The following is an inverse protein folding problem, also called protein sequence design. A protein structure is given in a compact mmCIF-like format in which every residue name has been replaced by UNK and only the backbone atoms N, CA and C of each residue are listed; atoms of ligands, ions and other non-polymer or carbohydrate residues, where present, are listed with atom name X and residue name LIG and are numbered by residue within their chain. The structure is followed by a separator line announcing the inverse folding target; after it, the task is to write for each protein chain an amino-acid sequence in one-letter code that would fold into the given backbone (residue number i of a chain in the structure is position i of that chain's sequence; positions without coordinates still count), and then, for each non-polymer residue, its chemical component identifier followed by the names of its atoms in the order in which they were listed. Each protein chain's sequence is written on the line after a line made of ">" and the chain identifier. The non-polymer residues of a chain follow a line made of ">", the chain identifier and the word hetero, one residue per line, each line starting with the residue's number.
data_IF_054457466879
#
_entry.id   IF_054457466879
#
_cell.length_a   1.000
_cell.length_b   1.000
_cell.length_c   1.000
_cell.angle_alpha   90.00
_cell.angle_beta   90.00
_cell.angle_gamma   90.00
#
_symmetry.space_group_name_H-M   'P 1'
#
loop_
_entity.id
_entity.type
_entity.pdbx_description
1 polymer ?
#
# COMPACT_ATOMS: atom_id res chain seq x y z
N UNK A 1 -75.10 5.57 -3.01
CA UNK A 1 -74.10 6.43 -3.06
C UNK A 1 -73.04 7.23 -2.00
N UNK A 2 -72.18 6.52 -1.52
CA UNK A 2 -71.40 7.29 -0.18
C UNK A 2 -70.52 7.92 -0.84
N UNK A 3 -70.21 9.17 -0.28
CA UNK A 3 -69.51 9.72 0.28
C UNK A 3 -68.13 9.71 1.36
N UNK A 4 -67.46 9.43 0.72
CA UNK A 4 -65.97 9.36 1.23
C UNK A 4 -65.10 10.62 2.11
N UNK A 5 -65.29 11.33 2.82
CA UNK A 5 -64.32 12.52 3.01
C UNK A 5 -63.19 12.14 3.52
N UNK A 6 -62.32 12.62 2.51
CA UNK A 6 -60.62 12.26 2.71
C UNK A 6 -60.40 13.75 3.76
N UNK A 7 -59.76 13.07 4.78
CA UNK A 7 -59.21 14.07 5.81
C UNK A 7 -57.80 14.48 5.17
N UNK A 8 -57.16 15.47 4.64
CA UNK A 8 -55.83 15.71 5.20
C UNK A 8 -55.08 15.67 6.14
N UNK A 9 -54.13 14.89 6.11
CA UNK A 9 -53.14 15.05 7.37
C UNK A 9 -51.86 16.76 6.62
N UNK A 10 -51.82 16.85 7.57
CA UNK A 10 -50.58 18.00 7.79
C UNK A 10 -49.28 17.66 7.28
N UNK A 11 -48.76 18.46 6.22
CA UNK A 11 -47.46 17.96 5.89
C UNK A 11 -46.35 17.95 6.81
N UNK A 12 -45.71 17.38 7.44
CA UNK A 12 -44.67 18.11 8.63
C UNK A 12 -43.36 18.02 7.34
N UNK A 13 -43.44 19.73 7.68
CA UNK A 13 -41.81 20.29 6.66
C UNK A 13 -40.92 19.88 7.62
N UNK A 14 -40.38 18.78 7.51
CA UNK A 14 -39.00 18.51 8.13
C UNK A 14 -38.23 19.77 7.58
N UNK A 15 -37.66 20.26 8.28
CA UNK A 15 -36.42 21.73 8.11
C UNK A 15 -34.91 20.61 8.26
N UNK A 16 -34.86 20.51 6.82
CA UNK A 16 -33.07 20.14 6.45
C UNK A 16 -32.49 21.13 7.42
N UNK A 17 -32.10 21.41 8.42
CA UNK A 17 -30.99 22.48 8.85
C UNK A 17 -29.37 21.89 7.70
N UNK A 18 -29.49 22.41 7.00
CA UNK A 18 -28.20 22.56 6.23
C UNK A 18 -27.10 23.83 7.08
N UNK A 19 -26.46 22.89 7.94
CA UNK A 19 -25.73 23.24 8.85
C UNK A 19 -24.90 23.94 7.39
N UNK A 20 -24.50 24.89 7.45
CA UNK A 20 -23.97 25.91 6.57
C UNK A 20 -21.97 25.47 7.36
N UNK A 21 -21.26 24.44 6.48
CA UNK A 21 -20.10 24.08 6.79
C UNK A 21 -19.51 25.63 6.36
N UNK A 22 -18.61 25.60 7.53
CA UNK A 22 -17.79 27.22 7.90
C UNK A 22 -16.12 26.66 6.49
N UNK A 23 -16.65 27.51 5.31
CA UNK A 23 -15.36 27.63 4.93
C UNK A 23 -14.08 28.45 5.43
N UNK A 24 -13.44 27.25 5.99
CA UNK A 24 -12.38 27.81 7.24
C UNK A 24 -11.26 27.84 5.89
N UNK A 25 -10.40 29.47 5.93
CA UNK A 25 -9.70 29.33 4.86
C UNK A 25 -8.20 28.20 4.68
N UNK A 26 -8.24 27.61 4.43
CA UNK A 26 -7.60 26.03 4.14
C UNK A 26 -6.11 26.33 4.22
N UNK A 27 -5.47 26.20 4.88
CA UNK A 27 -4.02 26.23 5.03
C UNK A 27 -3.53 25.99 3.66
N UNK A 28 -3.04 27.05 2.70
CA UNK A 28 -3.11 26.74 1.64
C UNK A 28 -1.51 26.00 0.79
N UNK A 29 -1.06 25.43 1.86
CA UNK A 29 0.60 24.23 2.36
C UNK A 29 -0.52 23.00 2.83
N UNK A 30 -1.20 22.63 3.25
CA UNK A 30 -1.61 21.71 3.31
C UNK A 30 -1.36 20.51 2.82
N UNK A 31 -1.52 20.43 1.35
CA UNK A 31 -1.18 19.30 0.34
C UNK A 31 0.55 18.87 0.61
N UNK A 32 1.25 20.51 1.22
CA UNK A 32 2.88 19.90 1.44
C UNK A 32 3.15 19.27 2.31
N UNK A 33 2.49 19.82 3.43
CA UNK A 33 2.33 19.18 5.03
C UNK A 33 2.07 17.46 4.69
N UNK A 34 0.92 17.54 3.94
CA UNK A 34 0.90 15.51 4.31
C UNK A 34 1.43 15.11 3.89
N UNK A 35 2.33 15.83 2.12
CA UNK A 35 3.15 15.19 1.24
C UNK A 35 4.59 14.77 2.27
N UNK A 36 5.10 16.06 3.53
CA UNK A 36 6.67 16.03 4.01
C UNK A 36 5.87 15.33 5.46
N UNK A 37 4.82 15.10 5.99
CA UNK A 37 4.36 14.05 7.01
C UNK A 37 4.70 12.82 6.09
N UNK A 38 3.71 11.95 5.59
CA UNK A 38 4.18 10.72 4.81
C UNK A 38 5.48 10.68 4.70
N UNK A 39 6.34 11.52 3.84
CA UNK A 39 7.62 11.04 3.88
C UNK A 39 8.15 10.88 4.66
N UNK A 40 8.40 11.50 5.80
CA UNK A 40 8.87 11.04 6.83
C UNK A 40 8.34 10.06 7.75
N UNK A 41 7.26 9.43 7.33
CA UNK A 41 6.76 8.66 7.99
C UNK A 41 7.17 7.20 6.87
N UNK A 42 7.43 7.29 5.50
CA UNK A 42 8.20 6.13 4.71
C UNK A 42 9.79 5.81 5.00
N UNK A 43 10.40 7.22 5.52
CA UNK A 43 11.57 7.10 5.95
C UNK A 43 12.12 6.18 7.30
N UNK A 44 10.69 5.93 7.98
CA UNK A 44 11.08 5.81 9.24
C UNK A 44 10.23 3.65 9.06
N UNK A 45 10.16 3.61 7.65
CA UNK A 45 10.17 2.13 7.68
C UNK A 45 10.89 1.26 6.60
N UNK A 46 11.91 0.41 7.81
CA UNK A 46 12.73 -0.15 6.86
C UNK A 46 11.91 -1.73 6.70
N UNK A 47 10.99 -2.05 7.36
CA UNK A 47 10.25 -3.13 6.61
C UNK A 47 8.78 -3.08 6.77
N UNK A 48 8.18 -3.70 6.21
CA UNK A 48 6.60 -4.10 6.06
C UNK A 48 6.38 -5.28 6.12
N UNK A 49 5.48 -6.14 6.67
CA UNK A 49 4.72 -7.33 6.60
C UNK A 49 3.23 -6.61 6.76
N UNK A 50 2.73 -7.89 6.09
CA UNK A 50 1.13 -7.39 6.20
C UNK A 50 0.33 -9.16 5.62
N UNK A 51 -0.79 -9.42 5.69
CA UNK A 51 -1.76 -9.93 4.72
C UNK A 51 -2.96 -9.17 5.01
N UNK A 52 -3.97 -9.68 2.99
CA UNK A 52 -4.78 -8.60 3.06
C UNK A 52 -5.96 -9.94 2.63
N UNK A 53 -7.15 -9.62 2.81
CA UNK A 53 -8.34 -10.18 1.95
C UNK A 53 -9.23 -9.33 1.31
N UNK A 54 -9.25 -9.67 -0.24
CA UNK A 54 -10.13 -9.22 -0.91
C UNK A 54 -11.92 -9.58 -1.13
N UNK A 55 -12.60 -9.05 -0.79
CA UNK A 55 -13.76 -9.63 -0.91
C UNK A 55 -14.65 -8.55 -1.96
N UNK A 56 -14.39 -9.17 -3.24
CA UNK A 56 -15.33 -8.25 -4.53
C UNK A 56 -16.68 -8.62 -4.42
N UNK A 57 -18.11 -8.08 -4.64
CA UNK A 57 -19.17 -8.66 -4.91
C UNK A 57 -19.50 -7.58 -6.31
N UNK A 58 -19.91 -7.92 -7.07
CA UNK A 58 -20.37 -7.42 -8.34
C UNK A 58 -21.67 -7.91 -8.83
N UNK A 59 -22.68 -6.92 -9.64
CA UNK A 59 -23.68 -7.03 -10.14
C UNK A 59 -23.62 -6.50 -11.86
N UNK A 60 -23.83 -6.90 -12.71
CA UNK A 60 -23.69 -6.21 -13.75
C UNK A 60 -25.60 -6.25 -14.21
N UNK A 61 -26.44 -6.84 -13.54
CA UNK A 61 -27.95 -6.12 -13.03
C UNK A 61 -28.26 -5.19 -12.78
N UNK A 62 -28.95 -4.10 -13.60
CA UNK A 62 -29.24 -2.52 -12.92
C UNK A 62 -30.31 -3.29 -11.80
N UNK A 63 -31.07 -4.12 -12.56
CA UNK A 63 -32.44 -4.60 -11.63
C UNK A 63 -32.66 -5.64 -10.14
N UNK A 64 -31.46 -5.76 -10.14
CA UNK A 64 -31.13 -6.57 -8.96
C UNK A 64 -30.02 -5.89 -8.50
N UNK A 65 -29.92 -4.81 -7.88
CA UNK A 65 -29.02 -4.04 -7.20
C UNK A 65 -28.48 -4.92 -5.65
N UNK A 66 -29.44 -5.74 -5.11
CA UNK A 66 -28.67 -6.73 -3.86
C UNK A 66 -28.54 -7.61 -3.97
N UNK A 67 -28.49 -8.74 -5.10
CA UNK A 67 -28.29 -9.85 -5.87
C UNK A 67 -26.63 -10.05 -6.00
N UNK A 68 -25.71 -9.41 -5.03
CA UNK A 68 -24.44 -9.81 -5.52
C UNK A 68 -23.56 -11.26 -5.83
N UNK A 69 -23.71 -11.23 -7.49
CA UNK A 69 -23.56 -12.52 -8.53
C UNK A 69 -22.26 -13.05 -7.66
N UNK A 70 -21.49 -12.51 -7.85
CA UNK A 70 -19.91 -13.35 -7.88
C UNK A 70 -19.54 -12.35 -6.41
N UNK A 71 -18.45 -13.69 -6.01
CA UNK A 71 -17.60 -13.44 -4.78
C UNK A 71 -16.64 -13.84 -5.33
N UNK A 72 -15.50 -12.75 -5.52
CA UNK A 72 -13.81 -13.12 -5.08
C UNK A 72 -13.24 -12.92 -4.20
N UNK A 73 -12.67 -14.08 -3.78
CA UNK A 73 -12.12 -13.94 -2.35
C UNK A 73 -10.64 -13.93 -2.72
N UNK A 74 -9.66 -12.64 -2.14
CA UNK A 74 -8.28 -12.71 -3.35
C UNK A 74 -7.29 -13.02 -1.73
N UNK A 75 -6.50 -13.75 -1.36
CA UNK A 75 -6.23 -13.74 -0.36
C UNK A 75 -4.24 -12.72 -0.38
N UNK A 76 -3.58 -12.03 -0.30
CA UNK A 76 -2.50 -11.18 -0.36
C UNK A 76 -1.62 -11.54 0.92
N UNK A 77 -0.31 -11.69 0.30
CA UNK A 77 0.85 -11.75 1.66
C UNK A 77 1.63 -10.90 0.60
N UNK A 78 2.47 -9.49 1.51
CA UNK A 78 2.78 -8.81 1.32
C UNK A 78 4.05 -8.46 1.82
N UNK A 79 5.60 -8.32 1.36
CA UNK A 79 6.44 -8.30 2.45
C UNK A 79 7.72 -6.99 1.60
N UNK A 80 7.87 -5.83 2.39
CA UNK A 80 8.86 -4.98 1.88
C UNK A 80 10.60 -4.78 2.81
N UNK A 81 11.05 -4.89 2.29
CA UNK A 81 12.36 -4.51 2.81
C UNK A 81 13.18 -3.11 2.05
N UNK A 82 13.35 -2.17 2.51
CA UNK A 82 14.29 -1.05 2.11
C UNK A 82 15.30 -1.35 1.30
N UNK A 83 15.83 -0.69 0.68
CA UNK A 83 16.70 -1.46 -0.25
C UNK A 83 16.81 -2.35 -0.72
N UNK A 84 16.06 -3.80 -0.47
CA UNK A 84 16.09 -4.95 -1.22
C UNK A 84 15.12 -5.71 -2.12
N UNK A 85 13.76 -4.80 -1.97
CA UNK A 85 12.19 -4.57 -2.88
C UNK A 85 10.92 -5.04 -2.05
N UNK A 86 10.26 -5.76 -3.14
CA UNK A 86 8.96 -6.00 -2.43
C UNK A 86 8.58 -7.23 -2.71
N UNK A 87 7.80 -8.02 -2.25
CA UNK A 87 7.15 -9.28 -2.22
C UNK A 87 5.51 -8.87 -2.32
N UNK A 88 4.75 -9.56 -3.26
CA UNK A 88 3.52 -10.04 -3.09
C UNK A 88 3.25 -11.25 -3.76
N UNK A 89 2.67 -12.34 -2.51
CA UNK A 89 1.80 -13.40 -3.02
C UNK A 89 0.85 -13.08 -2.80
N UNK A 90 -0.21 -13.84 -3.92
CA UNK A 90 -1.42 -13.52 -3.88
C UNK A 90 -2.16 -15.47 -4.54
N UNK A 91 -3.08 -15.55 -3.56
CA UNK A 91 -4.13 -16.58 -3.67
C UNK A 91 -5.44 -16.28 -3.89
N UNK A 92 -5.94 -16.40 -5.22
CA UNK A 92 -7.08 -16.35 -5.25
C UNK A 92 -8.13 -17.20 -5.42
N UNK A 93 -8.93 -16.94 -4.73
CA UNK A 93 -10.47 -18.13 -5.09
C UNK A 93 -11.73 -17.73 -5.49
N UNK A 94 -12.04 -17.79 -6.62
CA UNK A 94 -13.22 -16.87 -7.39
C UNK A 94 -14.22 -18.27 -7.76
N UNK A 95 -15.80 -17.85 -6.79
CA UNK A 95 -16.57 -18.76 -6.93
C UNK A 95 -17.81 -17.63 -7.54
N UNK A 96 -18.52 -18.60 -8.36
CA UNK A 96 -19.83 -18.07 -8.81
C UNK A 96 -21.09 -18.01 -7.66
N UNK A 97 -21.71 -17.25 -6.91
CA UNK A 97 -22.06 -17.46 -5.39
C UNK A 97 -23.57 -18.34 -5.74
N UNK A 98 -23.94 -17.78 -7.27
CA UNK A 98 -25.41 -18.90 -7.48
C UNK A 98 -25.31 -20.46 -7.86
N UNK A 99 -23.69 -20.63 -8.16
CA UNK A 99 -23.77 -22.00 -8.66
C UNK A 99 -22.78 -22.96 -7.37
N UNK A 100 -21.93 -22.40 -6.86
CA UNK A 100 -20.86 -22.91 -5.74
C UNK A 100 -20.15 -23.55 -6.66
N UNK A 101 -19.80 -23.26 -7.96
CA UNK A 101 -18.59 -23.56 -8.63
C UNK A 101 -17.30 -22.88 -9.05
N UNK A 102 -16.19 -23.32 -8.46
CA UNK A 102 -15.46 -22.66 -8.56
C UNK A 102 -14.73 -22.33 -10.05
N UNK A 103 -14.31 -20.96 -10.16
CA UNK A 103 -14.04 -20.94 -11.52
C UNK A 103 -12.71 -21.25 -11.79
N UNK A 104 -12.19 -20.98 -13.23
CA UNK A 104 -11.03 -21.78 -13.56
C UNK A 104 -9.74 -21.09 -13.17
N UNK A 105 -10.29 -19.57 -12.74
CA UNK A 105 -9.06 -18.73 -12.58
C UNK A 105 -8.06 -18.87 -11.38
N UNK A 106 -8.93 -19.89 -10.36
CA UNK A 106 -7.78 -19.93 -9.05
C UNK A 106 -6.73 -20.08 -9.55
N UNK A 107 -5.99 -19.39 -8.59
CA UNK A 107 -4.29 -19.48 -8.71
C UNK A 107 -3.38 -19.14 -7.59
N UNK A 108 -2.26 -19.60 -7.13
CA UNK A 108 -1.78 -19.10 -6.70
C UNK A 108 -0.30 -17.99 -7.33
N UNK A 109 -0.01 -16.90 -7.13
CA UNK A 109 1.06 -16.55 -7.76
C UNK A 109 1.51 -15.35 -6.97
N UNK A 110 3.29 -15.14 -7.08
CA UNK A 110 4.50 -14.76 -6.79
C UNK A 110 4.81 -13.46 -7.63
N UNK A 111 4.49 -11.79 -6.95
CA UNK A 111 5.72 -11.30 -7.79
C UNK A 111 6.67 -10.79 -6.67
N UNK A 112 7.83 -10.46 -6.99
CA UNK A 112 9.26 -10.29 -6.49
C UNK A 112 10.00 -9.61 -7.46
N UNK A 113 10.27 -8.58 -6.41
CA UNK A 113 10.92 -6.84 -7.50
C UNK A 113 12.24 -6.81 -5.91
N UNK A 114 13.44 -6.97 -6.94
CA UNK A 114 14.86 -6.43 -6.07
C UNK A 114 15.22 -5.12 -6.74
N UNK A 115 16.49 -5.20 -6.59
CA UNK A 115 17.83 -4.15 -7.22
C UNK A 115 18.10 -5.29 -8.66
N UNK A 116 17.63 -5.96 -8.61
CA UNK A 116 18.71 -6.93 -10.03
C UNK A 116 17.71 -7.64 -10.39
N UNK A 117 16.60 -7.73 -10.71
CA UNK A 117 15.19 -8.49 -11.08
C UNK A 117 14.08 -8.48 -10.61
N UNK A 118 12.93 -8.29 -11.38
CA UNK A 118 11.52 -8.36 -11.36
C UNK A 118 11.28 -9.88 -11.86
N UNK A 119 10.40 -10.99 -11.11
CA UNK A 119 9.67 -11.99 -11.54
C UNK A 119 8.81 -12.15 -10.50
N UNK A 120 7.63 -13.31 -12.38
CA UNK A 120 6.49 -13.64 -11.42
C UNK A 120 6.95 -15.22 -11.41
N UNK A 121 6.20 -15.48 -10.28
CA UNK A 121 5.91 -17.02 -10.27
C UNK A 121 4.62 -17.69 -10.04
N UNK A 122 4.05 -18.74 -10.42
CA UNK A 122 2.69 -19.26 -10.61
C UNK A 122 3.39 -20.63 -10.05
N UNK A 123 2.21 -21.17 -9.59
CA UNK A 123 2.26 -22.67 -8.65
C UNK A 123 1.46 -23.45 -9.40
N UNK A 124 2.01 -24.16 -10.02
CA UNK A 124 1.43 -25.85 -10.59
C UNK A 124 1.35 -26.87 -9.89
N UNK A 125 0.48 -27.61 -9.48
CA UNK A 125 0.40 -28.63 -8.26
C UNK A 125 1.05 -27.82 -7.32
N UNK A 126 2.35 -28.44 -6.79
CA UNK A 126 3.39 -28.06 -5.74
C UNK A 126 4.24 -27.82 -6.18
N UNK A 127 4.99 -27.26 -7.07
CA UNK A 127 6.17 -26.44 -7.66
C UNK A 127 5.93 -25.08 -8.10
N UNK A 128 6.50 -24.12 -7.84
CA UNK A 128 6.72 -22.68 -8.29
C UNK A 128 7.10 -22.82 -9.94
N UNK A 129 6.12 -22.46 -10.98
CA UNK A 129 6.83 -21.79 -11.87
C UNK A 129 7.26 -21.12 -12.37
N UNK A 130 8.53 -20.10 -12.94
CA UNK A 130 9.10 -19.03 -13.61
C UNK A 130 8.14 -18.36 -14.48
N UNK A 131 7.15 -17.74 -14.41
CA UNK A 131 6.08 -17.44 -15.36
C UNK A 131 6.98 -15.70 -16.19
N UNK A 132 7.71 -15.43 -15.96
CA UNK A 132 8.36 -14.01 -16.36
C UNK A 132 9.34 -13.84 -15.29
N UNK A 133 10.49 -12.95 -16.39
CA UNK A 133 11.40 -12.55 -15.55
C UNK A 133 12.12 -11.35 -16.29
N UNK A 134 12.15 -10.17 -16.02
CA UNK A 134 12.92 -9.29 -16.24
C UNK A 134 13.77 -8.43 -15.59
N UNK A 135 15.27 -8.15 -16.26
CA UNK A 135 15.92 -7.55 -15.45
C UNK A 135 15.85 -5.85 -15.35
N UNK A 136 16.18 -5.09 -14.70
CA UNK A 136 16.45 -3.57 -14.74
C UNK A 136 16.81 -2.94 -16.26
N UNK A 137 15.71 -2.31 -16.76
CA UNK A 137 16.43 -1.57 -17.96
C UNK A 137 15.48 -2.43 -19.88
N UNK A 138 15.29 -3.57 -19.14
CA UNK A 138 14.95 -4.08 -20.35
C UNK A 138 13.45 -4.55 -20.53
N UNK A 139 12.48 -3.55 -20.04
CA UNK A 139 11.80 -3.70 -20.44
C UNK A 139 10.87 -2.14 -19.82
N UNK A 140 10.84 -1.15 -20.64
CA UNK A 140 10.30 0.18 -19.94
C UNK A 140 8.21 0.18 -20.40
N UNK A 141 8.16 -0.77 -21.19
CA UNK A 141 6.64 -0.71 -21.81
C UNK A 141 5.73 -2.02 -20.83
N UNK A 142 6.56 -2.51 -20.02
CA UNK A 142 6.07 -3.11 -18.96
C UNK A 142 5.70 -2.64 -17.57
N UNK A 143 4.16 -2.13 -18.36
CA UNK A 143 3.91 -0.85 -17.17
C UNK A 143 4.01 -1.48 -15.39
N UNK A 144 4.75 -1.94 -14.90
CA UNK A 144 5.14 -2.30 -13.91
C UNK A 144 6.70 -1.31 -13.62
N UNK A 145 7.40 -0.96 -14.94
CA UNK A 145 8.15 0.05 -14.84
C UNK A 145 8.36 1.21 -14.22
N UNK A 146 6.74 1.80 -13.83
CA UNK A 146 7.48 2.70 -12.59
C UNK A 146 6.59 2.24 -11.25
N UNK A 147 6.63 1.17 -10.92
CA UNK A 147 7.30 0.76 -9.24
C UNK A 147 8.82 0.78 -9.32
N UNK A 148 8.75 2.47 -8.79
CA UNK A 148 10.09 2.89 -8.67
C UNK A 148 9.68 2.79 -7.10
N UNK A 149 11.04 2.22 -6.45
CA UNK A 149 10.84 1.73 -5.41
C UNK A 149 10.09 2.17 -4.50
N UNK A 150 9.34 2.77 -4.10
CA UNK A 150 8.43 3.33 -2.88
C UNK A 150 7.80 2.22 -2.42
N UNK A 151 7.51 2.02 -0.71
CA UNK A 151 6.95 0.63 -0.64
C UNK A 151 5.08 0.90 -0.95
N UNK A 152 4.45 0.20 -1.38
CA UNK A 152 2.84 0.11 -1.54
C UNK A 152 2.85 -0.19 -0.45
N UNK A 153 1.68 0.85 0.92
CA UNK A 153 1.40 0.30 1.90
C UNK A 153 -0.19 0.76 1.91
N UNK A 154 -1.07 -0.25 2.10
CA UNK A 154 -1.88 0.18 2.51
C UNK A 154 -2.96 1.46 2.94
N UNK A 155 -2.11 1.90 3.83
CA UNK A 155 -3.18 3.16 4.75
C UNK A 155 -2.53 4.59 3.76
N UNK A 156 -1.73 4.22 2.31
CA UNK A 156 -1.56 5.51 1.44
C UNK A 156 -2.71 4.59 0.27
N UNK A 157 -3.37 3.91 -0.08
CA UNK A 157 -4.07 3.35 -1.22
C UNK A 157 -5.49 3.69 -0.36
N UNK A 158 -5.92 4.27 -1.71
CA UNK A 158 -7.97 4.93 -1.27
C UNK A 158 -8.37 4.44 -2.81
N UNK A 159 -9.67 2.71 -2.37
CA UNK A 159 -10.14 2.50 -3.33
C UNK A 159 -8.51 1.19 -4.33
N UNK A 160 -8.60 1.96 -5.67
CA UNK A 160 -7.66 1.26 -6.26
C UNK A 160 -6.08 2.19 -6.75
N UNK A 161 -6.27 3.38 -6.17
CA UNK A 161 -5.39 4.94 -5.94
C UNK A 161 -4.40 4.49 -5.42
N UNK A 162 -2.82 4.85 -5.19
CA UNK A 162 -2.04 5.35 -4.51
C UNK A 162 -2.27 6.92 -4.16
N UNK A 163 -1.58 7.42 -3.42
CA UNK A 163 -2.40 8.74 -2.74
C UNK A 163 -0.77 9.34 -2.90
N UNK A 164 0.21 9.10 -2.84
CA UNK A 164 1.48 9.80 -2.43
C UNK A 164 1.87 10.20 -4.19
N UNK A 165 2.21 9.76 -5.17
CA UNK A 165 1.84 9.64 -6.64
C UNK A 165 1.05 10.81 -7.08
N UNK A 166 -0.22 10.88 -6.67
CA UNK A 166 -1.21 11.99 -7.20
C UNK A 166 -1.25 13.03 -6.16
N UNK A 167 -1.04 12.98 -4.86
CA UNK A 167 -0.64 14.12 -4.25
C UNK A 167 0.92 14.71 -4.90
N UNK A 168 1.70 14.60 -5.36
CA UNK A 168 3.23 14.55 -6.24
C UNK A 168 2.52 15.56 -7.03
N UNK A 169 1.40 15.26 -7.94
CA UNK A 169 0.97 15.25 -9.37
C UNK A 169 0.61 17.01 -8.98
N UNK A 170 1.60 18.05 -10.17
CA UNK A 170 0.96 18.74 -10.27
C UNK A 170 -0.66 19.86 -10.23
N UNK A 171 -1.34 18.69 -11.38
CA UNK A 171 -2.28 18.63 -12.03
C UNK A 171 -3.27 18.31 -10.77
N UNK A 172 -2.82 17.57 -9.75
CA UNK A 172 -3.77 17.55 -8.41
C UNK A 172 -4.19 18.49 -7.68
N UNK A 173 -4.97 19.41 -7.95
CA UNK A 173 -5.04 20.41 -7.04
C UNK A 173 -6.10 20.42 -5.92
N UNK A 174 -5.89 20.79 -4.88
CA UNK A 174 -6.68 20.79 -3.37
C UNK A 174 -7.77 22.55 -3.95
N UNK A 175 -8.77 21.79 -4.12
CA UNK A 175 -9.73 23.02 -4.71
C UNK A 175 -10.76 23.28 -3.40
N UNK A 176 -11.01 22.59 -2.53
CA UNK A 176 -11.25 23.58 -1.13
C UNK A 176 -11.49 22.72 -0.39
N UNK A 177 -10.89 22.78 1.00
CA UNK A 177 -10.89 21.84 2.57
C UNK A 177 -11.83 22.37 3.03
N UNK A 178 -12.92 21.74 3.98
CA UNK A 178 -14.02 21.91 5.05
C UNK A 178 -13.74 21.06 5.76
N UNK A 179 -13.55 22.07 7.23
CA UNK A 179 -13.34 21.12 8.25
C UNK A 179 -14.58 20.73 8.73
N UNK A 180 -14.85 19.25 8.96
CA UNK A 180 -15.72 18.34 9.02
C UNK A 180 -16.08 18.56 11.18
N UNK A 181 -17.29 18.95 11.52
CA UNK A 181 -17.54 18.63 12.89
C UNK A 181 -17.91 17.27 13.34
N UNK A 182 -16.38 16.61 13.58
CA UNK A 182 -16.60 15.19 14.55
C UNK A 182 -16.23 15.42 16.23
N UNK A 183 -16.78 14.46 17.03
CA UNK A 183 -16.96 13.85 18.27
C UNK A 183 -15.64 14.88 18.79
N UNK A 184 -15.56 16.14 19.40
CA UNK A 184 -14.07 16.65 20.26
C UNK A 184 -13.47 15.24 20.54
N UNK A 185 -11.59 15.28 20.79
CA UNK A 185 -10.92 16.15 20.20
C UNK A 185 -10.63 16.15 18.56
N UNK A 186 -11.27 15.31 17.35
CA UNK A 186 -10.54 15.43 16.69
C UNK A 186 -11.07 15.76 15.47
N UNK A 187 -10.52 16.72 14.87
CA UNK A 187 -10.63 17.51 13.79
C UNK A 187 -10.66 16.48 12.18
N UNK A 188 -11.13 16.09 11.29
CA UNK A 188 -11.16 15.87 10.19
C UNK A 188 -11.39 17.20 9.31
N UNK A 189 -10.13 17.35 7.69
CA UNK A 189 -10.32 17.99 7.02
C UNK A 189 -11.20 16.93 5.70
N UNK A 190 -11.79 17.51 4.95
CA UNK A 190 -12.77 17.23 3.86
C UNK A 190 -11.78 18.35 2.82
N UNK A 191 -11.09 17.46 1.50
CA UNK A 191 -10.08 17.74 0.73
C UNK A 191 -10.63 17.74 -0.52
N UNK A 192 -11.67 18.51 -1.34
CA UNK A 192 -12.03 18.57 -2.41
C UNK A 192 -10.81 18.78 -3.78
N UNK A 193 -10.72 18.03 -4.20
CA UNK A 193 -9.78 17.90 -5.58
C UNK A 193 -10.55 18.02 -6.90
N UNK A 194 -9.26 18.52 -7.70
CA UNK A 194 -9.60 18.39 -9.25
C UNK A 194 -8.39 17.64 -9.93
N UNK A 195 -8.54 16.67 -11.04
CA UNK A 195 -7.44 16.29 -11.19
C UNK A 195 -7.62 16.15 -12.71
N UNK A 196 -6.69 16.40 -13.54
CA UNK A 196 -6.39 15.94 -15.03
C UNK A 196 -6.23 14.93 -15.24
N UNK A 197 -5.27 14.29 -14.79
CA UNK A 197 -5.14 13.14 -15.36
C UNK A 197 -4.38 12.44 -16.79
N UNK A 198 -3.35 13.88 -16.80
CA UNK A 198 -2.22 13.68 -18.02
C UNK A 198 -1.45 12.93 -18.11
N UNK A 199 -0.98 12.00 -16.84
CA UNK A 199 0.36 11.26 -16.58
C UNK A 199 0.40 9.65 -16.24
N UNK A 200 -0.91 9.69 -15.76
CA UNK A 200 -1.06 8.22 -14.68
C UNK A 200 -2.20 7.44 -15.50
N UNK A 201 -2.19 6.45 -15.58
CA UNK A 201 -3.13 5.34 -15.77
C UNK A 201 -4.20 5.54 -14.99
N UNK A 202 -4.63 6.55 -14.21
CA UNK A 202 -5.63 6.79 -13.43
C UNK A 202 -6.53 7.99 -14.29
N UNK A 203 -6.95 7.93 -15.86
CA UNK A 203 -6.90 9.15 -16.31
C UNK A 203 -8.41 9.33 -16.11
N UNK A 204 -9.32 8.36 -15.90
CA UNK A 204 -10.92 8.86 -15.59
C UNK A 204 -11.07 9.12 -14.44
N UNK A 205 -10.57 9.51 -13.37
CA UNK A 205 -10.72 10.28 -11.93
C UNK A 205 -10.38 12.00 -12.15
N UNK A 206 -11.42 12.31 -12.36
CA UNK A 206 -11.69 14.09 -12.59
C UNK A 206 -11.70 14.77 -10.96
N UNK A 207 -12.34 14.51 -10.03
CA UNK A 207 -12.64 15.18 -9.24
C UNK A 207 -12.97 14.45 -8.08
N UNK A 208 -13.04 14.89 -6.94
CA UNK A 208 -13.50 14.15 -5.73
C UNK A 208 -13.55 14.87 -4.79
N UNK A 209 -13.42 14.02 -3.15
CA UNK A 209 -12.60 14.26 -2.11
C UNK A 209 -12.06 13.37 -1.18
N UNK A 210 -11.38 13.79 -0.38
CA UNK A 210 -10.82 13.06 0.94
C UNK A 210 -10.92 13.44 1.85
N UNK A 211 -11.05 12.53 2.95
CA UNK A 211 -11.57 12.95 3.93
C UNK A 211 -9.90 12.43 5.03
N UNK A 212 -9.19 13.60 5.46
CA UNK A 212 -8.28 13.63 6.38
C UNK A 212 -8.02 13.58 7.96
N UNK A 213 -7.28 13.00 7.79
CA UNK A 213 -7.01 13.02 9.85
C UNK A 213 -6.21 13.38 10.29
N UNK A 214 -6.23 14.81 10.38
CA UNK A 214 -4.11 15.57 10.59
C UNK A 214 -3.95 14.97 12.12
N UNK A 215 -4.74 14.48 12.85
CA UNK A 215 -4.00 14.37 14.20
C UNK A 215 -3.47 12.74 14.09
N UNK A 216 -3.97 11.64 13.13
CA UNK A 216 -3.15 10.18 13.18
C UNK A 216 -2.49 10.18 11.60
N UNK A 217 -1.03 11.17 11.58
CA UNK A 217 -0.32 11.12 10.22
C UNK A 217 -1.45 11.73 9.33
N UNK A 218 -2.45 12.21 8.78
CA UNK A 218 -3.29 12.52 7.81
C UNK A 218 -3.87 11.42 7.29
N UNK A 219 -3.84 10.34 8.08
CA UNK A 219 -4.49 8.94 7.15
C UNK A 219 -5.83 9.16 6.61
N UNK A 220 -5.96 8.68 5.36
CA UNK A 220 -7.32 9.08 4.72
C UNK A 220 -8.33 8.51 5.45
N UNK A 221 -9.53 8.86 5.69
CA UNK A 221 -10.70 8.34 6.46
C UNK A 221 -11.74 7.56 5.60
N UNK A 222 -12.35 8.51 4.43
CA UNK A 222 -12.80 8.25 3.59
C UNK A 222 -12.28 8.86 2.23
N UNK A 223 -13.15 8.62 1.12
CA UNK A 223 -12.73 9.12 0.30
C UNK A 223 -14.21 8.84 -0.55
N UNK A 224 -14.16 9.62 -2.32
CA UNK A 224 -15.02 9.65 -3.00
C UNK A 224 -14.88 10.33 -4.59
N UNK A 225 -14.49 9.76 -5.39
CA UNK A 225 -14.39 10.18 -6.85
C UNK A 225 -15.07 10.08 -7.61
N UNK A 226 -15.27 10.78 -9.18
CA UNK A 226 -16.07 10.67 -10.16
C UNK A 226 -15.12 10.18 -11.43
N UNK A 227 -15.14 9.01 -11.82
CA UNK A 227 -14.64 8.58 -12.81
C UNK A 227 -15.27 8.78 -14.29
N UNK A 228 -14.73 9.33 -14.74
CA UNK A 228 -14.77 10.25 -16.11
C UNK A 228 -14.35 9.20 -17.48
N UNK A 229 -14.26 8.91 -18.19
CA UNK A 229 -13.15 8.49 -19.69
C UNK A 229 -14.36 8.08 -20.80
N UNK A 230 -13.47 7.87 -21.77
CA UNK A 230 -14.12 7.62 -23.38
C UNK A 230 -14.80 6.27 -22.57
N UNK A 231 -14.41 5.80 -22.17
CA UNK A 231 -15.44 4.47 -21.66
C UNK A 231 -16.38 4.03 -20.56
N UNK A 232 -16.21 5.02 -19.66
CA UNK A 232 -16.70 4.83 -18.19
C UNK A 232 -16.89 6.33 -17.83
N UNK A 233 -18.17 6.05 -17.04
CA UNK A 233 -18.77 7.39 -16.21
C UNK A 233 -19.57 6.96 -14.99
N UNK A 234 -18.94 7.19 -13.81
CA UNK A 234 -19.24 7.05 -12.72
C UNK A 234 -18.94 7.79 -11.29
N UNK A 235 -18.73 6.68 -10.29
CA UNK A 235 -18.43 7.42 -9.35
C UNK A 235 -17.28 5.88 -8.24
N UNK A 236 -16.40 6.20 -7.39
CA UNK A 236 -16.51 5.10 -6.25
C UNK A 236 -16.19 6.00 -4.89
N UNK A 237 -16.47 5.65 -3.75
CA UNK A 237 -16.55 6.00 -2.77
C UNK A 237 -16.14 5.05 -1.64
N UNK A 238 -15.40 5.37 -0.68
CA UNK A 238 -15.35 4.00 0.47
C UNK A 238 -15.04 4.96 1.82
N UNK A 239 -14.49 3.84 3.09
CA UNK A 239 -14.32 4.21 4.05
C UNK A 239 -13.17 3.59 4.39
N UNK A 240 -12.00 4.13 5.25
CA UNK A 240 -10.89 3.09 5.75
C UNK A 240 -11.62 3.29 7.54
N UNK A 241 -10.72 2.38 7.59
CA UNK A 241 -10.89 1.74 9.33
C UNK A 241 -9.27 1.47 10.00
N UNK A 242 -9.06 2.04 10.66
CA UNK A 242 -7.57 1.96 11.63
C UNK A 242 -7.62 1.31 12.43
N UNK A 243 -6.64 0.66 12.95
CA UNK A 243 -6.43 0.22 14.76
C UNK A 243 -5.58 1.87 15.19
N UNK A 244 -5.57 1.54 16.75
CA UNK A 244 -5.13 3.29 17.24
C UNK A 244 -3.36 2.62 17.17
N UNK A 245 -2.82 3.52 17.34
CA UNK A 245 -1.36 2.89 16.94
C UNK A 245 -0.77 5.22 16.68
N UNK A 246 0.21 4.88 17.57
CA UNK A 246 1.18 5.87 17.91
C UNK A 246 1.90 5.65 17.14
N UNK A 247 2.28 6.56 15.77
CA UNK A 247 2.94 6.80 14.29
C UNK A 247 2.57 6.63 13.58
N UNK A 248 2.89 5.32 13.02
CA UNK A 248 2.79 4.75 11.58
C UNK A 248 0.83 3.91 11.37
N UNK A 249 0.48 4.43 10.44
CA UNK A 249 -0.86 4.06 10.72
C UNK A 249 -1.07 2.65 10.20
N UNK A 250 -1.92 1.97 10.44
CA UNK A 250 -2.86 0.65 10.95
C UNK A 250 -3.91 0.50 9.76
N UNK A 251 -3.72 -0.12 8.74
CA UNK A 251 -4.87 -0.13 8.45
C UNK A 251 -5.45 -1.60 8.78
N UNK A 252 -6.96 -1.40 9.31
CA UNK A 252 -7.56 -2.43 9.34
C UNK A 252 -9.04 -3.14 8.32
N UNK A 253 -9.44 -2.12 7.88
CA UNK A 253 -10.50 -2.68 6.98
C UNK A 253 -10.59 -1.03 5.58
N UNK A 254 -10.57 -1.91 4.35
CA UNK A 254 -11.09 -0.77 3.65
C UNK A 254 -12.83 -0.90 2.86
N UNK A 255 -13.86 -0.18 3.40
CA UNK A 255 -14.79 -0.59 2.26
C UNK A 255 -14.92 0.43 0.89
N UNK A 256 -15.12 -0.33 -0.54
CA UNK A 256 -15.11 0.63 -1.46
C UNK A 256 -16.92 0.02 -2.13
N UNK A 257 -17.30 0.91 -2.51
CA UNK A 257 -18.76 1.35 -3.75
C UNK A 257 -18.22 1.78 -4.67
N UNK A 258 -18.94 0.83 -6.41
CA UNK A 258 -18.27 1.47 -7.14
C UNK A 258 -19.63 1.47 -7.80
N UNK A 259 -19.88 2.67 -8.50
CA UNK A 259 -21.00 2.46 -10.06
C UNK A 259 -21.05 3.30 -10.66
N UNK A 260 -20.77 2.69 -12.11
CA UNK A 260 -20.42 3.29 -13.13
C UNK A 260 -21.39 2.38 -14.22
N UNK A 261 -21.33 3.28 -15.64
CA UNK A 261 -21.58 3.03 -16.75
C UNK A 261 -20.46 2.92 -17.97
N UNK A 262 -20.02 1.50 -18.07
CA UNK A 262 -19.77 1.11 -19.00
C UNK A 262 -20.01 1.08 -20.42
N UNK A 263 -19.40 1.64 -21.27
CA UNK A 263 -19.27 1.69 -22.89
C UNK A 263 -18.43 0.88 -23.52
N UNK A 264 -19.18 -0.51 -23.85
CA UNK A 264 -18.56 -1.11 -24.42
C UNK A 264 -18.44 -1.62 -25.49
N UNK A 265 -18.37 -1.09 -26.71
CA UNK A 265 -18.23 -1.11 -28.40
C UNK A 265 -19.66 -1.03 -28.50
N UNK A 266 -20.35 0.36 -28.22
CA UNK A 266 -21.82 0.84 -28.62
C UNK A 266 -22.62 0.64 -27.36
N UNK A 267 -22.80 -0.62 -26.77
CA UNK A 267 -23.12 -0.69 -25.50
C UNK A 267 -22.98 -0.37 -24.19
N UNK A 268 -24.01 0.29 -23.54
CA UNK A 268 -24.20 0.73 -22.60
C UNK A 268 -24.35 -0.22 -20.88
N UNK A 269 -23.58 -0.57 -19.97
CA UNK A 269 -23.59 -1.60 -19.11
C UNK A 269 -23.63 -0.90 -17.89
N UNK A 270 -24.70 -1.09 -17.03
CA UNK A 270 -24.57 -0.38 -16.00
C UNK A 270 -23.65 -1.35 -15.06
N UNK A 271 -22.42 -0.77 -14.30
CA UNK A 271 -22.22 -1.78 -13.23
C UNK A 271 -22.37 -1.26 -11.70
N UNK A 272 -21.87 -2.64 -11.07
CA UNK A 272 -22.42 -2.07 -9.71
C UNK A 272 -21.06 -2.82 -8.79
N UNK A 273 -20.28 -2.54 -7.62
CA UNK A 273 -19.58 -3.50 -6.96
C UNK A 273 -19.35 -2.69 -5.83
N UNK A 274 -19.15 -3.77 -4.74
CA UNK A 274 -18.93 -3.58 -3.23
C UNK A 274 -17.68 -4.54 -3.49
N UNK A 275 -16.78 -3.55 -2.75
CA UNK A 275 -15.23 -4.53 -2.33
C UNK A 275 -15.08 -4.23 -0.63
N UNK A 276 -14.87 -4.60 -0.08
CA UNK A 276 -14.34 -5.24 1.17
C UNK A 276 -12.83 -5.44 1.76
N UNK A 277 -12.17 -4.81 1.60
CA UNK A 277 -10.45 -4.99 2.30
C UNK A 277 -10.64 -5.29 3.46
N UNK A 278 -10.18 -6.54 4.33
CA UNK A 278 -9.61 -6.77 5.67
C UNK A 278 -7.91 -6.85 5.57
N UNK A 279 -7.33 -5.99 6.58
CA UNK A 279 -5.86 -6.60 6.91
C UNK A 279 -5.56 -7.14 8.16
N UNK A 280 -4.82 -7.94 8.13
CA UNK A 280 -4.29 -8.31 9.28
C UNK A 280 -2.58 -8.80 9.35
N UNK A 281 -2.02 -9.10 10.11
CA UNK A 281 -0.61 -9.40 10.92
C UNK A 281 0.35 -8.01 10.34
N UNK A 282 -0.49 -6.88 10.19
CA UNK A 282 0.24 -5.95 10.01
C UNK A 282 1.35 -5.41 10.70
N UNK A 283 2.53 -5.68 9.94
CA UNK A 283 3.67 -5.52 11.34
C UNK A 283 4.98 -4.49 10.42
N UNK A 284 5.26 -3.08 10.67
CA UNK A 284 6.64 -2.10 10.42
C UNK A 284 7.62 -2.30 11.11
N UNK A 285 8.61 -2.67 10.23
CA UNK A 285 9.77 -2.90 11.42
C UNK A 285 9.93 -4.14 11.68
N UNK A 286 9.35 -5.29 11.10
CA UNK A 286 9.23 -6.48 11.61
C UNK A 286 11.01 -7.25 11.00
N UNK A 287 10.52 -8.22 11.48
CA UNK A 287 11.92 -9.18 10.62
C UNK A 287 11.41 -9.59 9.57
N UNK A 288 11.87 -8.82 8.31
CA UNK A 288 11.82 -9.94 7.12
C UNK A 288 13.00 -10.12 6.42
N UNK A 289 13.81 -11.64 5.69
CA UNK A 289 14.61 -11.99 5.27
C UNK A 289 14.80 -11.27 3.99
N UNK A 290 16.18 -10.89 3.65
CA UNK A 290 16.95 -10.73 2.28
C UNK A 290 15.85 -11.61 1.21
N UNK A 291 16.80 -13.20 1.72
CA UNK A 291 16.69 -14.79 0.64
C UNK A 291 15.17 -14.95 0.70
N UNK A 292 13.98 -13.87 1.25
CA UNK A 292 12.54 -13.86 0.62
C UNK A 292 12.69 -13.44 -0.79
N UNK A 293 13.32 -12.39 -1.12
CA UNK A 293 13.27 -11.92 -1.91
C UNK A 293 14.81 -12.03 -3.24
N UNK A 294 14.54 -13.63 -3.08
CA UNK A 294 15.30 -14.46 -3.97
C UNK A 294 14.72 -15.51 -4.61
N UNK A 295 14.62 -16.16 -5.80
CA UNK A 295 14.17 -16.98 -6.62
C UNK A 295 14.65 -18.28 -5.74
N UNK A 296 15.81 -18.57 -5.64
CA UNK A 296 16.55 -19.47 -4.75
C UNK A 296 15.75 -20.04 -3.34
N UNK A 297 15.08 -19.29 -3.12
CA UNK A 297 14.05 -19.13 -1.70
C UNK A 297 12.98 -20.12 -2.46
N UNK A 298 12.62 -20.39 -3.61
CA UNK A 298 11.46 -21.20 -4.10
C UNK A 298 11.91 -22.14 -5.14
N UNK A 299 13.21 -22.74 -5.20
CA UNK A 299 13.64 -23.73 -5.55
C UNK A 299 13.75 -23.14 -6.98
N UNK A 300 14.10 -21.81 -7.26
CA UNK A 300 14.53 -21.61 -8.75
C UNK A 300 15.55 -21.32 -9.00
N UNK A 301 15.98 -21.73 -10.13
CA UNK A 301 18.22 -20.75 -10.14
C UNK A 301 17.68 -19.34 -10.42
N UNK A 302 19.24 -19.18 -10.24
CA UNK A 302 19.27 -17.15 -9.69
C UNK A 302 19.36 -16.91 -11.40
N UNK A 303 19.32 -15.65 -12.32
CA UNK A 303 19.58 -15.37 -13.38
C UNK A 303 21.46 -15.46 -13.36
N UNK A 304 21.63 -15.80 -14.46
CA UNK A 304 23.00 -15.74 -14.83
C UNK A 304 23.24 -14.17 -14.96
N UNK A 305 24.51 -14.30 -13.73
CA UNK A 305 25.34 -12.62 -13.53
C UNK A 305 25.01 -12.24 -12.33
N UNK A 306 23.62 -12.91 -11.63
CA UNK A 306 23.15 -12.42 -10.72
C UNK A 306 24.21 -12.55 -9.33
N UNK A 307 24.62 -11.75 -8.38
CA UNK A 307 25.65 -12.56 -7.00
C UNK A 307 25.00 -11.69 -6.30
N UNK A 308 24.44 -12.64 -5.24
CA UNK A 308 24.07 -11.78 -3.86
C UNK A 308 25.52 -11.65 -2.85
N UNK A 309 25.22 -10.45 -2.36
CA UNK A 309 26.59 -10.74 -1.26
C UNK A 309 26.42 -11.91 -0.29
N UNK A 310 27.41 -12.65 0.01
CA UNK A 310 26.92 -13.17 0.99
C UNK A 310 26.89 -12.86 2.25
N UNK A 311 26.14 -13.13 2.98
CA UNK A 311 26.46 -12.28 4.40
C UNK A 311 27.67 -12.40 4.76
N UNK A 312 28.63 -11.65 4.88
CA UNK A 312 29.72 -11.30 5.56
C UNK A 312 30.75 -11.83 6.87
N UNK A 313 30.82 -13.09 7.10
CA UNK A 313 30.84 -14.09 7.61
C UNK A 313 31.41 -13.59 8.97
N UNK A 314 30.64 -13.06 10.17
CA UNK A 314 30.91 -12.36 11.42
C UNK A 314 32.32 -13.22 12.10
N UNK A 315 32.36 -14.44 11.84
CA UNK A 315 33.77 -15.37 12.06
C UNK A 315 34.74 -14.45 11.56
N UNK A 316 35.07 -14.01 10.43
CA UNK A 316 36.05 -12.65 9.95
C UNK A 316 36.06 -11.95 10.65
N UNK A 317 35.82 -10.97 11.23
CA UNK A 317 35.51 -9.96 11.76
C UNK A 317 36.12 -10.54 13.57
N UNK A 318 35.94 -11.63 14.02
CA UNK A 318 36.22 -11.99 15.36
C UNK A 318 37.75 -12.60 15.05
N UNK A 319 38.36 -13.19 13.69
CA UNK A 319 39.41 -13.77 13.77
C UNK A 319 40.34 -12.81 13.61
N UNK A 320 39.72 -11.72 13.08
CA UNK A 320 40.60 -10.26 12.65
C UNK A 320 40.98 -9.48 13.96
N UNK A 321 39.21 -9.20 14.98
CA UNK A 321 39.96 -8.81 16.03
C UNK A 321 41.10 -9.66 17.08
N UNK A 322 40.74 -10.97 17.27
CA UNK A 322 41.52 -11.86 17.77
C UNK A 322 43.27 -11.75 17.28
N UNK A 323 43.37 -11.62 16.12
CA UNK A 323 44.80 -11.32 15.35
C UNK A 323 45.39 -10.18 15.61
N UNK A 324 44.34 -8.84 15.89
CA UNK A 324 44.71 -7.26 16.47
C UNK A 324 45.04 -7.35 17.45
N UNK A 325 44.51 -8.11 18.78
CA UNK A 325 44.85 -8.48 20.13
C UNK A 325 46.26 -8.69 20.09
N UNK A 326 46.51 -10.02 20.02
CA UNK A 326 46.97 -11.14 19.74
C UNK A 326 48.14 -9.70 19.51
N UNK A 327 48.20 -9.34 18.39
CA UNK A 327 49.34 -8.16 17.56
C UNK A 327 49.49 -7.22 19.08
N UNK A 328 48.83 -6.58 20.07
CA UNK A 328 49.11 -5.68 20.62
C UNK A 328 49.70 -6.53 21.74
N UNK A 329 49.08 -7.86 22.56
CA UNK A 329 49.81 -8.54 23.38
C UNK A 329 51.30 -8.59 23.11
N UNK A 330 51.37 -9.00 22.01
CA UNK A 330 52.96 -9.47 21.85
C UNK A 330 53.68 -7.79 21.50
N UNK A 331 53.34 -6.91 21.38
CA UNK A 331 53.81 -5.30 21.11
C UNK A 331 53.98 -5.04 22.73
N UNK A 332 53.12 -5.00 23.71
CA UNK A 332 53.34 -4.90 24.56
C UNK A 332 53.81 -5.62 25.52
N UNK A 333 53.87 -6.69 25.70
CA UNK A 333 55.03 -7.94 25.69
C UNK A 333 56.59 -7.48 25.92
N UNK A 334 56.89 -7.05 24.40
CA UNK A 334 57.98 -6.78 23.52
C UNK A 334 58.55 -5.25 24.45
N UNK A 335 57.65 -4.60 24.45
CA UNK A 335 57.74 -2.96 24.92
C UNK A 335 58.40 -2.99 26.47
N UNK A 336 57.46 -3.91 27.53
CA UNK A 336 57.78 -4.04 28.81
C UNK A 336 59.38 -5.17 29.14
N UNK A 337 59.37 -5.57 28.05
CA UNK A 337 61.04 -6.55 28.38
C UNK A 337 61.78 -5.02 27.86
N UNK A 338 62.14 -4.66 27.04
CA UNK A 338 62.93 -3.91 26.43
C UNK A 338 62.75 -2.44 27.77
N UNK A 339 62.05 -1.79 28.71
CA UNK A 339 61.72 -1.47 29.94
C UNK A 339 62.63 -1.97 30.90
N UNK A 340 62.25 -2.91 31.35
CA UNK A 340 62.72 -3.98 32.20
C UNK A 340 64.17 -3.86 32.08
N UNK A 341 64.78 -3.91 30.82
CA UNK A 341 65.94 -4.17 30.78
C UNK A 341 66.84 -2.97 30.76
N UNK A 342 66.09 -1.92 30.40
CA UNK A 342 67.02 -0.53 31.03
C UNK A 342 66.77 -0.42 32.29
N UNK A 343 65.99 -0.59 33.21
CA UNK A 343 66.14 -0.70 34.44
C UNK A 343 66.93 -1.32 35.54
N UNK A 344 67.43 -2.39 34.62
CA UNK A 344 68.51 -3.56 35.27
C UNK A 344 70.07 -3.52 34.98
N UNK A 345 69.79 -2.31 33.69
CA UNK A 345 71.38 -1.99 33.44
C UNK A 345 72.24 -0.98 34.35
N UNK A 346 71.70 -0.48 35.44
CA UNK A 346 71.88 0.78 36.06
C UNK A 346 72.49 0.93 37.54
N UNK A 347 73.17 -0.68 37.50
CA UNK A 347 73.24 -1.09 39.02
C UNK A 347 74.61 -1.76 38.75
N UNK A 348 75.52 -1.31 38.04
CA UNK A 348 76.97 -1.54 38.50
C UNK A 348 77.53 -0.39 38.05
N UNK A 349 77.47 0.54 39.58
CA UNK A 349 78.62 1.57 40.10
C UNK A 349 79.09 1.05 41.19
#
# INVERSE_FOLDING_TARGET
>A
MTRIRLLLAPVSFLVFSSMAYAQVDAPKDLKNKVLAHWASVLESIQTARWEEEIQIHSTLDPKRPTALTRLSATLLRRAYKRKVGWLGYQKRDSFHADQNVRTRDSGETITLVNAMYTANLSKKADQWLLSKLWKPGENAEAGYASLDTEPFLPWMTVGNVCLVPWLQEPSFVFARIEQLPLRPPSVVYRVHFVYDGTRNPTKGIKSGFLDLDPAHSYRPLAYHYQIKSAFEDGFMRGSLEYENSEGIPVLKAASGEVQSRLNRKGRVVDVRGKETQTFSQVQYNGRVMDTEFRLSQYDLPEPNGVVWPSSTRWWLWITLGAVVCAGLAFGFGRLKRRLARTVTGDKTL
#
